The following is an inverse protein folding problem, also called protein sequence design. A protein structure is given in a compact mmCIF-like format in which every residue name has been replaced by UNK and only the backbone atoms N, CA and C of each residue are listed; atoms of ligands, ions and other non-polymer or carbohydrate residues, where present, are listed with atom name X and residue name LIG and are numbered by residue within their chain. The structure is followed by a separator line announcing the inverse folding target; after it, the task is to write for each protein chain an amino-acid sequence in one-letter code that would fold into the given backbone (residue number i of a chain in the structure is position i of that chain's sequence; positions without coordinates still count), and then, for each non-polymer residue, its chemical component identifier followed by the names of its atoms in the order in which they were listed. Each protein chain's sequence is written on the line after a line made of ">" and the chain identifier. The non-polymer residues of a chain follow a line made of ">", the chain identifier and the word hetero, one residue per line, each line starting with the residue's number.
data_IF_202597149463
#
_entry.id   IF_202597149463
#
_cell.length_a   1.000
_cell.length_b   1.000
_cell.length_c   1.000
_cell.angle_alpha   90.00
_cell.angle_beta   90.00
_cell.angle_gamma   90.00
#
_symmetry.space_group_name_H-M   'P 1'
#
loop_
_entity.id
_entity.type
_entity.pdbx_description
1 polymer ?
#
# COMPACT_ATOMS: atom_id res chain seq x y z
N UNK A 1 -7.76 10.37 0.62
CA UNK A 1 -8.03 9.79 -0.33
C UNK A 1 -6.47 9.20 -0.42
N UNK A 2 -6.79 8.00 -1.25
CA UNK A 2 -5.66 6.80 -1.38
C UNK A 2 -5.97 6.60 -3.06
N UNK A 3 -4.78 6.83 -3.88
CA UNK A 3 -4.58 6.50 -5.28
C UNK A 3 -3.55 5.63 -5.30
N UNK A 4 -3.40 5.08 -6.31
CA UNK A 4 -1.84 4.39 -7.26
C UNK A 4 -1.32 5.49 -7.68
N UNK A 5 0.09 5.27 -7.84
CA UNK A 5 1.11 6.49 -8.33
C UNK A 5 1.11 5.91 -9.46
N UNK A 6 1.50 4.49 -10.21
CA UNK A 6 1.03 4.21 -11.38
C UNK A 6 2.39 4.83 -12.35
N UNK A 7 3.25 4.42 -12.31
CA UNK A 7 4.11 5.56 -12.67
C UNK A 7 4.37 6.77 -13.36
N UNK A 8 3.56 7.27 -12.27
CA UNK A 8 2.94 8.59 -12.32
C UNK A 8 4.03 9.65 -11.71
N UNK A 9 4.26 10.69 -11.77
CA UNK A 9 5.00 11.80 -10.68
C UNK A 9 3.99 11.39 -9.60
N UNK A 10 4.51 11.00 -8.44
CA UNK A 10 4.10 11.11 -7.11
C UNK A 10 4.07 12.62 -6.51
N UNK A 11 4.96 13.51 -6.98
CA UNK A 11 4.80 14.95 -6.42
C UNK A 11 3.39 15.85 -6.98
N UNK A 12 3.68 15.51 -8.36
CA UNK A 12 2.31 16.08 -9.22
C UNK A 12 0.90 15.52 -8.66
N UNK A 13 0.86 14.29 -8.40
CA UNK A 13 -0.21 13.56 -8.14
C UNK A 13 -1.44 13.86 -6.59
N UNK A 14 0.07 14.50 -5.94
CA UNK A 14 0.43 14.75 -4.71
C UNK A 14 -0.21 16.08 -4.47
N UNK A 15 0.32 16.94 -5.39
CA UNK A 15 -0.32 18.26 -5.29
C UNK A 15 -1.98 18.37 -6.29
N UNK A 16 -2.06 17.31 -7.02
CA UNK A 16 -3.14 17.11 -7.07
C UNK A 16 -4.43 17.22 -6.53
N UNK A 17 -3.98 16.24 -5.35
CA UNK A 17 -5.01 15.50 -4.53
C UNK A 17 -5.12 16.56 -3.64
N UNK A 18 -4.13 17.43 -3.33
CA UNK A 18 -4.42 18.47 -2.51
C UNK A 18 -4.99 19.37 -2.90
N UNK A 19 -4.76 19.93 -4.26
CA UNK A 19 -5.81 21.17 -4.71
C UNK A 19 -7.20 20.78 -4.91
N UNK A 20 -6.91 19.49 -5.07
CA UNK A 20 -9.05 19.12 -4.96
C UNK A 20 -9.52 19.23 -3.79
N UNK A 21 -8.66 18.45 -2.64
CA UNK A 21 -9.17 18.79 -0.95
C UNK A 21 -9.51 20.26 -1.07
N UNK A 22 -8.90 21.07 -1.05
CA UNK A 22 -8.78 22.72 -0.90
C UNK A 22 -9.91 23.67 -1.75
N UNK A 23 -9.94 22.80 -3.12
CA UNK A 23 -11.42 23.58 -3.28
C UNK A 23 -12.70 22.96 -3.40
N UNK A 24 -12.59 21.78 -2.75
CA UNK A 24 -13.79 21.50 -2.41
C UNK A 24 -13.58 21.97 -0.52
N UNK A 25 -13.24 22.79 0.24
CA UNK A 25 -12.91 23.31 1.00
C UNK A 25 -12.68 22.82 2.36
N UNK A 26 -11.63 21.48 1.74
CA UNK A 26 -11.27 21.18 3.15
C UNK A 26 -10.00 21.14 3.59
N UNK A 27 -9.40 21.24 4.86
CA UNK A 27 -8.13 21.42 5.37
C UNK A 27 -7.77 19.40 5.28
N UNK A 28 -6.44 19.48 4.49
CA UNK A 28 -5.59 18.16 4.20
C UNK A 28 -4.34 18.42 5.57
N UNK A 29 -4.06 17.41 6.11
CA UNK A 29 -3.16 16.69 7.01
C UNK A 29 -1.81 17.93 6.60
N UNK A 30 -1.17 17.94 5.05
CA UNK A 30 -0.23 18.32 5.06
C UNK A 30 -0.27 20.02 4.59
N UNK A 31 -1.56 20.09 4.81
CA UNK A 31 -1.92 22.16 4.90
C UNK A 31 -2.29 22.57 6.46
N UNK A 32 -2.55 21.73 7.36
CA UNK A 32 -3.32 21.89 8.28
C UNK A 32 -1.92 22.60 9.23
N UNK A 33 -2.06 23.74 9.68
CA UNK A 33 -1.26 24.47 10.80
C UNK A 33 -1.28 23.56 12.39
N UNK A 34 -0.36 23.95 13.13
CA UNK A 34 0.62 23.68 14.18
C UNK A 34 -1.23 23.57 14.90
N UNK A 35 -1.70 22.16 15.66
CA UNK A 35 -3.06 21.85 16.30
C UNK A 35 -4.12 22.58 15.69
N UNK A 36 -4.53 22.70 14.28
CA UNK A 36 -5.78 22.75 13.36
C UNK A 36 -6.21 20.98 13.05
N UNK A 37 -7.44 21.11 13.04
CA UNK A 37 -8.17 19.78 13.02
C UNK A 37 -8.01 19.98 10.97
N UNK A 38 -8.06 18.74 10.97
CA UNK A 38 -8.15 18.41 9.50
C UNK A 38 -8.76 16.72 9.35
N UNK A 39 -9.72 16.76 7.99
CA UNK A 39 -10.47 15.93 7.85
C UNK A 39 -10.20 15.23 6.40
N UNK A 40 -9.10 15.32 5.89
CA UNK A 40 -8.07 14.87 4.80
C UNK A 40 -7.08 14.40 4.43
N UNK A 41 -6.59 13.34 4.42
CA UNK A 41 -5.51 12.50 4.47
C UNK A 41 -5.27 12.44 3.36
N UNK A 42 -4.36 12.73 2.04
CA UNK A 42 -3.88 12.12 0.86
C UNK A 42 -2.53 11.44 0.69
N UNK A 43 -2.75 10.36 0.69
CA UNK A 43 -1.91 9.02 0.27
C UNK A 43 -1.58 8.42 -0.80
N UNK A 44 -0.40 8.12 -1.23
CA UNK A 44 -0.48 7.40 -2.27
C UNK A 44 0.09 6.23 -1.70
N UNK A 45 -0.14 4.85 -2.62
CA UNK A 45 0.63 4.02 -2.97
C UNK A 45 1.18 3.63 -3.75
N UNK A 46 2.97 3.48 -3.37
CA UNK A 46 3.67 3.60 -4.21
C UNK A 46 4.21 2.70 -4.96
N UNK A 47 4.14 2.34 -6.64
CA UNK A 47 4.26 2.31 -7.44
C UNK A 47 2.19 1.32 -7.78
N UNK A 48 2.18 0.46 -6.65
CA UNK A 48 0.72 -0.28 -6.63
C UNK A 48 0.58 -0.15 -5.32
N UNK A 49 -0.84 -0.39 -5.36
CA UNK A 49 -1.23 -1.21 -4.15
C UNK A 49 -0.52 -2.71 -3.84
N UNK A 50 -0.42 -3.58 -4.60
CA UNK A 50 0.12 -4.74 -4.32
C UNK A 50 1.48 -4.64 -3.77
N UNK A 51 2.34 -3.80 -3.67
CA UNK A 51 3.66 -3.55 -3.00
C UNK A 51 3.07 -4.12 -1.45
N UNK A 52 1.73 -3.25 -1.05
CA UNK A 52 1.41 -3.97 0.20
C UNK A 52 1.54 -5.06 0.49
N UNK A 53 1.11 -6.12 -0.15
CA UNK A 53 1.14 -7.55 -0.24
C UNK A 53 2.53 -8.11 0.21
N UNK A 54 3.80 -7.37 -0.39
CA UNK A 54 4.86 -7.64 -0.36
C UNK A 54 5.23 -7.24 0.70
N UNK A 55 4.33 -6.40 1.31
CA UNK A 55 4.99 -5.46 2.79
C UNK A 55 4.62 -6.20 3.63
N UNK A 56 4.08 -7.53 3.72
CA UNK A 56 3.54 -8.40 4.34
C UNK A 56 3.32 -9.90 4.22
N UNK A 57 4.40 -10.28 4.02
CA UNK A 57 4.91 -11.72 3.47
C UNK A 57 4.00 -12.60 4.53
N UNK A 58 3.80 -12.41 5.52
CA UNK A 58 3.44 -13.39 6.43
C UNK A 58 1.92 -13.54 5.61
N UNK A 59 1.21 -12.93 6.00
CA UNK A 59 -0.40 -12.25 4.81
C UNK A 59 -0.27 -13.29 3.94
N UNK A 60 0.66 -12.85 3.18
CA UNK A 60 0.76 -13.57 1.67
C UNK A 60 0.60 -14.79 2.02
N UNK A 61 1.76 -15.39 2.79
CA UNK A 61 1.98 -17.25 2.78
C UNK A 61 0.88 -17.60 3.51
N UNK A 62 -0.03 -16.99 4.39
CA UNK A 62 -1.45 -17.64 5.14
C UNK A 62 -2.35 -17.59 3.94
N UNK A 63 -2.58 -16.29 2.72
CA UNK A 63 -3.61 -16.51 1.78
C UNK A 63 -2.73 -17.86 1.10
N UNK A 64 -1.67 -17.87 0.41
CA UNK A 64 -1.25 -18.60 -0.58
C UNK A 64 0.32 -19.46 0.18
N UNK A 65 -0.14 -20.86 0.84
CA UNK A 65 1.01 -21.40 1.49
C UNK A 65 1.96 -22.01 0.84
N UNK A 66 1.92 -22.39 -0.98
CA UNK A 66 3.10 -22.11 -1.21
C UNK A 66 4.23 -21.35 -1.81
N UNK A 67 4.23 -19.84 -1.06
CA UNK A 67 4.72 -19.10 -1.25
C UNK A 67 5.68 -18.61 0.02
N UNK A 68 6.67 -19.13 -0.37
CA UNK A 68 8.19 -19.47 1.62
C UNK A 68 7.65 -17.68 2.16
N UNK A 69 7.75 -17.68 3.56
CA UNK A 69 8.12 -16.61 4.53
C UNK A 69 9.26 -16.35 4.08
N UNK A 70 10.41 -16.59 3.42
CA UNK A 70 11.52 -16.24 3.01
C UNK A 70 11.63 -15.33 1.65
N UNK A 71 10.42 -14.85 1.18
CA UNK A 71 10.23 -14.29 0.32
C UNK A 71 10.96 -12.95 0.09
N UNK A 72 10.86 -12.52 1.25
CA UNK A 72 10.94 -11.09 1.84
C UNK A 72 12.68 -10.92 1.65
N UNK A 73 13.39 -12.26 1.65
CA UNK A 73 14.83 -11.87 2.35
C UNK A 73 15.88 -12.13 0.67
N UNK A 74 14.79 -12.25 -0.63
CA UNK A 74 15.66 -12.60 -1.74
C UNK A 74 14.89 -11.15 -2.53
N UNK A 75 16.72 -10.61 -2.75
CA UNK A 75 16.99 -9.19 -3.63
C UNK A 75 15.72 -8.48 -4.44
N UNK A 76 14.74 -9.43 -5.18
CA UNK A 76 13.76 -8.62 -5.78
C UNK A 76 12.74 -8.08 -4.69
N UNK A 77 12.16 -8.72 -3.73
CA UNK A 77 11.02 -8.16 -3.00
C UNK A 77 11.44 -7.44 -1.70
N UNK A 78 13.03 -7.60 -1.45
CA UNK A 78 13.12 -7.34 -0.17
C UNK A 78 12.77 -5.21 0.15
N UNK A 79 12.67 -4.68 -1.12
CA UNK A 79 12.35 -3.38 -0.50
C UNK A 79 10.82 -3.67 -1.63
N UNK A 80 9.52 -3.67 -1.15
CA UNK A 80 7.78 -3.58 -1.68
C UNK A 80 7.48 -2.82 -2.06
N UNK A 81 8.24 -1.16 -1.79
CA UNK A 81 7.69 -0.03 -2.61
C UNK A 81 9.20 0.06 -3.75
N UNK A 82 9.62 -0.32 -4.30
CA UNK A 82 10.46 -0.67 -5.23
C UNK A 82 11.25 -1.96 -6.19
N UNK A 83 9.68 -2.36 -5.87
CA UNK A 83 10.10 -3.84 -6.77
C UNK A 83 9.68 -3.19 -8.70
N UNK A 84 11.00 -3.93 -9.26
CA UNK A 84 10.70 -3.43 -10.76
C UNK A 84 9.72 -4.29 -11.39
N UNK A 85 9.07 -4.23 -12.38
CA UNK A 85 8.93 -4.50 -13.25
C UNK A 85 7.35 -4.64 -13.25
N UNK A 86 6.65 -3.43 -11.79
CA UNK A 86 5.20 -3.78 -11.96
C UNK A 86 5.22 -4.91 -10.32
N UNK A 87 4.59 -4.45 -9.40
CA UNK A 87 4.33 -5.00 -8.03
C UNK A 87 3.27 -5.83 -8.89
N UNK A 88 1.94 -5.42 -9.19
CA UNK A 88 0.96 -6.44 -9.59
C UNK A 88 1.67 -7.87 -10.76
N UNK A 89 2.29 -7.00 -11.52
CA UNK A 89 2.89 -8.40 -12.44
C UNK A 89 3.34 -9.31 -11.62
N UNK A 90 4.51 -8.73 -10.75
CA UNK A 90 5.05 -9.33 -10.05
C UNK A 90 4.57 -10.79 -9.09
N UNK A 91 3.20 -9.85 -8.49
CA UNK A 91 2.56 -10.75 -7.84
C UNK A 91 1.53 -12.25 -8.35
N UNK A 92 0.95 -11.30 -9.94
CA UNK A 92 0.65 -12.54 -10.60
C UNK A 92 1.36 -13.50 -11.06
N UNK A 93 3.01 -13.23 -11.68
CA UNK A 93 3.99 -14.04 -11.90
C UNK A 93 4.20 -15.06 -10.57
N UNK A 94 4.67 -14.47 -9.84
CA UNK A 94 4.59 -14.89 -8.29
C UNK A 94 3.47 -16.68 -7.96
N UNK A 95 2.31 -16.01 -8.55
CA UNK A 95 1.03 -16.48 -7.64
C UNK A 95 0.68 -18.19 -9.23
N UNK A 96 1.30 -17.53 -10.36
CA UNK A 96 1.31 -18.79 -11.43
C UNK A 96 2.23 -19.97 -11.42
N UNK A 97 3.52 -18.96 -10.86
CA UNK A 97 4.50 -20.11 -10.55
C UNK A 97 4.36 -20.94 -9.81
N UNK A 98 3.75 -20.56 -8.68
CA UNK A 98 3.27 -21.72 -7.36
C UNK A 98 2.36 -22.43 -7.95
N UNK A 99 1.70 -22.43 -8.83
CA UNK A 99 0.15 -23.13 -9.50
C UNK A 99 -1.36 -22.76 -9.08
N UNK A 100 -1.26 -21.89 -8.28
CA UNK A 100 -2.38 -21.08 -8.14
C UNK A 100 -3.35 -20.48 -8.90
N UNK A 101 -2.78 -20.24 -9.71
CA UNK A 101 -3.80 -19.42 -10.95
C UNK A 101 -2.53 -19.98 -12.28
N UNK A 102 -3.42 -20.13 -13.32
CA UNK A 102 -2.83 -20.80 -14.80
C UNK A 102 -2.33 -19.76 -15.36
N UNK A 103 -3.07 -18.60 -15.74
CA UNK A 103 -2.69 -17.52 -16.72
C UNK A 103 -3.15 -16.08 -15.85
N UNK A 104 -4.29 -15.88 -15.81
CA UNK A 104 -4.44 -14.41 -14.43
C UNK A 104 -5.11 -14.62 -13.37
N UNK A 105 -4.47 -13.73 -12.51
CA UNK A 105 -5.12 -13.79 -11.31
C UNK A 105 -6.49 -12.45 -11.32
N UNK A 106 -7.40 -13.34 -10.42
CA UNK A 106 -8.81 -12.37 -10.42
C UNK A 106 -8.26 -10.99 -9.15
N UNK A 107 -7.68 -10.25 -9.54
CA UNK A 107 -7.24 -9.05 -8.69
C UNK A 107 -7.92 -8.72 -7.48
N UNK A 108 -9.57 -8.64 -7.82
CA UNK A 108 -10.13 -8.42 -5.96
C UNK A 108 -10.28 -9.74 -5.60
N UNK A 109 -10.17 -10.23 -5.62
CA UNK A 109 -10.39 -11.99 -4.90
C UNK A 109 -8.70 -12.33 -4.09
N UNK A 110 -7.86 -12.13 -5.01
CA UNK A 110 -6.28 -12.39 -4.53
C UNK A 110 -6.51 -10.93 -3.33
N UNK A 111 -6.38 -9.86 -3.70
CA UNK A 111 -6.77 -8.60 -2.94
C UNK A 111 -7.28 -8.84 -1.64
N UNK A 112 -8.49 -9.50 -1.65
CA UNK A 112 -9.37 -9.96 -0.55
C UNK A 112 -8.66 -11.14 -0.01
N UNK A 113 -8.03 -12.20 -0.68
CA UNK A 113 -7.41 -13.00 0.27
C UNK A 113 -6.65 -12.87 1.21
N UNK A 114 -6.11 -11.63 0.43
CA UNK A 114 -4.28 -11.63 1.37
C UNK A 114 -4.74 -10.41 2.61
N UNK A 115 -5.78 -9.42 2.23
CA UNK A 115 -5.82 -7.99 2.74
C UNK A 115 -6.49 -8.77 4.08
N UNK A 116 -7.20 -10.12 4.22
CA UNK A 116 -7.89 -10.40 5.99
C UNK A 116 -6.73 -11.03 6.74
N UNK A 117 -5.27 -11.09 6.34
CA UNK A 117 -4.48 -11.65 7.14
C UNK A 117 -3.35 -10.43 7.14
N UNK A 118 -3.53 -9.77 6.61
CA UNK A 118 -2.58 -8.25 7.02
C UNK A 118 -2.64 -7.93 8.61
N UNK A 119 -1.60 -8.07 8.88
CA UNK A 119 -1.10 -6.96 10.37
C UNK A 119 -0.53 -5.78 9.83
N UNK A 120 -0.83 -4.55 10.34
CA UNK A 120 -0.57 -3.12 9.79
C UNK A 120 1.36 -3.03 10.28
N UNK A 121 1.09 -3.55 11.87
CA UNK A 121 2.31 -3.39 12.37
C UNK A 121 3.78 -4.37 11.85
N UNK A 122 3.46 -5.11 10.88
CA UNK A 122 3.60 -5.83 10.12
C UNK A 122 4.68 -5.73 9.11
N UNK A 123 4.23 -4.79 8.25
CA UNK A 123 4.03 -4.20 6.94
C UNK A 123 5.24 -3.51 6.52
N UNK A 124 5.89 -3.95 6.01
CA UNK A 124 7.46 -3.64 5.84
C UNK A 124 7.56 -2.03 4.75
N UNK A 125 6.26 -2.33 4.11
CA UNK A 125 6.32 -0.91 2.76
C UNK A 125 5.96 0.49 3.52
N UNK A 126 7.11 1.19 2.92
CA UNK A 126 6.79 2.33 3.84
C UNK A 126 5.58 3.36 3.34
N UNK A 127 5.31 2.92 1.99
CA UNK A 127 3.91 3.85 1.89
C UNK A 127 3.03 3.59 2.63
N UNK A 128 2.53 1.95 2.87
CA UNK A 128 1.52 1.71 3.81
C UNK A 128 1.31 2.06 5.42
N UNK A 129 2.84 2.07 5.62
CA UNK A 129 3.14 2.72 7.09
C UNK A 129 2.97 3.85 6.93
N UNK A 130 2.83 4.82 5.84
CA UNK A 130 2.48 6.49 6.19
C UNK A 130 0.91 6.27 5.57
N UNK A 131 0.09 5.28 5.36
CA UNK A 131 -1.06 5.68 4.70
C UNK A 131 -1.60 4.73 6.14
N UNK A 132 -0.94 4.32 7.48
CA UNK A 132 -1.62 3.79 8.46
C UNK A 132 -1.23 5.11 9.20
N UNK A 133 -0.34 5.76 9.35
CA UNK A 133 -0.41 6.74 10.52
C UNK A 133 -1.36 7.97 9.74
N UNK A 134 -1.57 8.15 8.94
CA UNK A 134 -2.18 9.04 8.27
C UNK A 134 -3.49 8.72 8.65
N UNK A 135 -4.17 7.61 9.04
CA UNK A 135 -5.34 6.95 9.19
C UNK A 135 -5.21 7.51 10.55
N UNK A 136 -4.99 6.79 11.56
CA UNK A 136 -4.37 7.31 13.27
C UNK A 136 -4.47 8.75 13.36
N UNK A 137 -3.50 9.58 12.80
CA UNK A 137 -4.31 10.81 12.75
C UNK A 137 -5.23 11.69 12.62
N UNK A 138 -6.02 10.92 11.47
CA UNK A 138 -7.39 11.67 10.86
C UNK A 138 -8.38 10.85 11.97
N UNK A 139 -8.46 9.98 13.02
CA UNK A 139 -9.09 9.89 14.06
C UNK A 139 -9.05 10.47 15.49
N UNK A 140 -7.92 10.95 15.54
CA UNK A 140 -7.26 11.25 17.08
C UNK A 140 -6.77 10.12 17.74
N UNK A 141 -6.01 9.12 17.35
CA UNK A 141 -5.59 8.28 18.23
C UNK A 141 -3.89 8.36 17.76
N UNK A 142 -3.46 9.12 18.99
CA UNK A 142 -2.34 9.41 18.88
C UNK A 142 -1.56 8.15 19.19
N UNK A 143 -0.32 7.93 18.90
CA UNK A 143 0.75 6.63 18.70
C UNK A 143 0.38 6.19 19.65
N UNK A 144 -0.39 4.98 19.92
CA UNK A 144 0.19 3.65 20.54
C UNK A 144 1.16 2.92 20.39
N UNK A 145 2.39 3.85 20.79
CA UNK A 145 3.78 3.16 20.68
C UNK A 145 3.86 1.52 20.91
#
# INVERSE_FOLDING_TARGET
>A
MLIDEDRRDCHELKAYLERAAHEAGFVTKSSAAPNEDFRVVNRLAIEELEAWFFGDVEALHTAYPRIPKTLQYQRKYRNPDAIQGGTYEALERLLIRQNYFRERIPKPTVAQNIAQHMEPHRNRSKSFQVFVEGLKACVGEESLV
#
